data_IF_226090030253
#
_entry.id   IF_226090030253
#
_cell.length_a   1.000
_cell.length_b   1.000
_cell.length_c   1.000
_cell.angle_alpha   90.00
_cell.angle_beta   90.00
_cell.angle_gamma   90.00
#
_symmetry.space_group_name_H-M   'P 1'
#
loop_
_entity.id
_entity.type
_entity.pdbx_description
1 polymer ?
#
# COMPACT_ATOMS: atom_id res chain seq x y z
N UNK A 1 20.57 -55.05 -10.41
CA UNK A 1 19.23 -53.82 -11.02
C UNK A 1 18.54 -52.93 -10.30
N UNK A 2 18.50 -52.91 -8.18
CA UNK A 2 17.75 -52.24 -8.58
C UNK A 2 17.89 -50.96 -8.31
N UNK A 3 19.28 -50.52 -8.40
CA UNK A 3 19.14 -48.77 -8.02
C UNK A 3 19.06 -47.86 -9.23
N UNK A 4 18.78 -48.64 -10.54
CA UNK A 4 18.42 -47.84 -11.46
C UNK A 4 17.04 -47.42 -11.95
N UNK A 5 15.89 -48.40 -10.70
CA UNK A 5 14.72 -47.65 -10.96
C UNK A 5 14.16 -46.86 -10.13
N UNK A 6 15.04 -46.53 -9.06
CA UNK A 6 14.69 -45.11 -8.37
C UNK A 6 15.34 -43.95 -8.45
N UNK A 7 16.47 -43.64 -9.05
CA UNK A 7 16.84 -42.76 -9.82
C UNK A 7 15.71 -42.12 -10.72
N UNK A 8 14.90 -42.60 -12.04
CA UNK A 8 14.01 -42.42 -12.56
C UNK A 8 12.83 -41.81 -12.41
N UNK A 9 11.85 -42.45 -10.97
CA UNK A 9 10.88 -42.09 -10.37
C UNK A 9 11.00 -40.51 -9.61
N UNK A 10 12.09 -39.94 -8.87
CA UNK A 10 12.43 -39.21 -8.41
C UNK A 10 12.18 -37.33 -9.02
N UNK A 11 12.41 -37.60 -10.40
CA UNK A 11 12.37 -36.55 -10.93
C UNK A 11 10.56 -36.22 -10.88
N UNK A 12 9.95 -37.37 -11.58
CA UNK A 12 8.78 -37.51 -12.04
C UNK A 12 7.82 -36.89 -10.37
N UNK A 13 8.38 -37.71 -9.30
CA UNK A 13 7.65 -37.32 -7.70
C UNK A 13 7.97 -35.63 -7.20
N UNK A 14 9.28 -35.27 -7.30
CA UNK A 14 9.45 -33.93 -7.37
C UNK A 14 8.56 -32.99 -7.96
N UNK A 15 8.67 -33.04 -9.21
CA UNK A 15 7.83 -32.22 -10.60
C UNK A 15 6.25 -32.30 -9.98
N UNK A 16 5.72 -33.39 -9.96
CA UNK A 16 3.96 -33.95 -9.45
C UNK A 16 4.37 -32.87 -7.81
N UNK A 17 4.92 -33.26 -6.79
CA UNK A 17 4.94 -32.21 -5.39
C UNK A 17 4.91 -30.80 -5.70
N UNK A 18 5.91 -30.20 -6.45
CA UNK A 18 6.39 -29.40 -6.78
C UNK A 18 4.85 -28.60 -7.18
N UNK A 19 4.09 -29.23 -8.35
CA UNK A 19 2.97 -28.86 -8.84
C UNK A 19 1.69 -28.94 -7.93
N UNK A 20 1.35 -29.78 -7.07
CA UNK A 20 0.61 -29.65 -5.77
C UNK A 20 0.97 -29.21 -4.47
N UNK A 21 2.45 -28.86 -4.00
CA UNK A 21 2.46 -28.10 -2.72
C UNK A 21 3.66 -27.64 -2.82
N UNK A 22 4.35 -26.46 -3.44
CA UNK A 22 5.23 -26.30 -3.74
C UNK A 22 5.92 -25.28 -2.91
N UNK A 23 5.30 -25.02 -1.85
CA UNK A 23 6.21 -24.57 -0.17
C UNK A 23 7.15 -25.77 1.00
N UNK A 24 6.69 -26.97 0.49
CA UNK A 24 7.12 -28.17 1.28
C UNK A 24 7.71 -28.81 0.18
N UNK A 25 7.88 -28.45 -0.87
CA UNK A 25 8.72 -29.33 -2.15
C UNK A 25 10.04 -28.70 -2.38
N UNK A 26 9.82 -27.31 -2.73
CA UNK A 26 11.18 -26.66 -3.22
C UNK A 26 12.19 -26.87 -2.16
N UNK A 27 12.25 -26.61 -1.02
CA UNK A 27 12.93 -26.85 0.28
C UNK A 27 13.42 -28.21 0.04
N UNK A 28 12.24 -29.29 0.33
CA UNK A 28 12.98 -30.88 0.28
C UNK A 28 13.88 -31.00 -1.14
N UNK A 29 13.62 -30.89 -2.31
CA UNK A 29 14.44 -30.38 -3.57
C UNK A 29 15.71 -29.88 -3.14
N UNK A 30 15.42 -28.71 -2.84
CA UNK A 30 17.02 -28.29 -2.59
C UNK A 30 17.92 -29.30 -1.58
N UNK A 31 17.52 -29.52 -0.57
CA UNK A 31 17.54 -30.41 0.22
C UNK A 31 18.44 -31.42 -0.12
N UNK A 32 17.55 -32.27 -1.32
CA UNK A 32 17.69 -33.60 -2.16
C UNK A 32 18.78 -33.15 -3.06
N UNK A 33 19.42 -31.81 -3.79
CA UNK A 33 20.45 -31.71 -4.11
C UNK A 33 21.50 -31.41 -3.56
N UNK A 34 21.27 -30.65 -2.54
CA UNK A 34 22.73 -30.64 -1.37
C UNK A 34 23.12 -32.30 -0.82
N UNK A 35 22.08 -32.86 -0.74
CA UNK A 35 22.46 -34.44 -0.36
C UNK A 35 23.31 -35.09 -1.31
N UNK A 36 23.65 -35.04 -2.62
CA UNK A 36 24.35 -35.61 -3.68
C UNK A 36 25.30 -35.24 -3.54
N UNK A 37 26.70 -36.33 -3.46
CA UNK A 37 27.48 -35.87 -3.39
C UNK A 37 28.67 -35.76 -4.77
N UNK A 38 28.04 -36.11 -6.26
CA UNK A 38 28.47 -35.90 -7.32
C UNK A 38 27.79 -35.03 -8.12
N UNK A 39 28.58 -33.70 -8.31
CA UNK A 39 27.98 -32.31 -9.09
C UNK A 39 27.47 -32.81 -10.59
N UNK A 40 27.99 -33.67 -11.26
CA UNK A 40 27.40 -34.44 -12.31
C UNK A 40 25.81 -34.76 -12.26
N UNK A 41 25.93 -35.73 -11.49
CA UNK A 41 24.23 -36.55 -11.02
C UNK A 41 23.69 -35.15 -10.01
N UNK A 42 23.86 -33.81 -9.61
CA UNK A 42 23.28 -32.82 -9.10
C UNK A 42 22.80 -32.87 -10.27
N UNK A 43 23.75 -31.96 -11.38
CA UNK A 43 22.80 -30.93 -12.69
C UNK A 43 22.25 -32.20 -13.24
N UNK A 44 22.45 -33.53 -13.70
CA UNK A 44 21.71 -34.07 -14.31
C UNK A 44 20.08 -34.07 -13.53
N UNK A 45 19.92 -34.53 -12.22
CA UNK A 45 18.45 -34.18 -11.54
C UNK A 45 18.25 -32.79 -11.59
N UNK A 46 18.42 -31.81 -11.76
CA UNK A 46 18.34 -30.33 -12.14
C UNK A 46 17.84 -30.41 -13.38
N UNK A 47 18.63 -30.67 -14.16
CA UNK A 47 17.93 -31.11 -15.79
C UNK A 47 16.38 -31.76 -16.00
N UNK A 48 16.44 -33.02 -15.95
CA UNK A 48 15.58 -33.66 -15.71
C UNK A 48 14.32 -33.29 -15.06
N UNK A 49 14.45 -32.65 -13.70
CA UNK A 49 13.57 -32.16 -12.94
C UNK A 49 13.04 -31.36 -13.37
N UNK A 50 13.49 -30.06 -14.00
CA UNK A 50 12.80 -28.98 -14.76
C UNK A 50 12.04 -29.31 -15.90
N UNK A 51 12.71 -29.67 -16.59
CA UNK A 51 11.69 -30.06 -17.69
C UNK A 51 10.55 -31.20 -17.50
N UNK A 52 10.90 -32.19 -16.71
CA UNK A 52 9.39 -32.69 -16.51
C UNK A 52 8.33 -31.89 -15.47
N UNK A 53 8.98 -31.03 -15.37
CA UNK A 53 7.90 -29.92 -14.36
C UNK A 53 7.30 -29.14 -15.18
N UNK A 54 8.11 -28.64 -16.29
CA UNK A 54 7.58 -27.85 -17.04
C UNK A 54 6.86 -28.03 -18.86
N UNK A 55 7.25 -29.44 -18.45
CA UNK A 55 7.14 -29.88 -19.65
C UNK A 55 8.58 -30.23 -21.01
N UNK A 56 8.74 -30.17 -21.85
CA UNK A 56 9.57 -30.58 -23.15
C UNK A 56 9.00 -29.90 -24.58
N UNK A 57 9.37 -28.71 -25.49
CA UNK A 57 9.41 -28.94 -26.66
C UNK A 57 7.70 -29.35 -27.18
N UNK A 58 8.18 -30.80 -27.24
CA UNK A 58 7.30 -31.76 -27.68
C UNK A 58 6.27 -32.59 -26.97
N UNK A 59 6.03 -31.80 -25.12
CA UNK A 59 5.11 -32.81 -24.65
C UNK A 59 5.19 -31.54 -23.35
N UNK A 60 3.52 -31.65 -23.23
CA UNK A 60 2.68 -30.41 -22.05
C UNK A 60 3.64 -31.46 -20.53
N UNK A 61 3.53 -30.12 -19.52
CA UNK A 61 3.80 -30.34 -18.45
C UNK A 61 2.68 -31.21 -17.69
N UNK A 62 2.86 -32.20 -16.98
CA UNK A 62 1.96 -33.24 -16.08
C UNK A 62 1.86 -32.59 -15.34
N UNK A 63 2.58 -31.92 -14.61
CA UNK A 63 2.50 -31.34 -13.15
C UNK A 63 1.55 -30.77 -13.15
N UNK A 64 0.55 -30.08 -11.94
CA UNK A 64 -0.26 -29.15 -11.50
C UNK A 64 0.91 -28.28 -11.07
N UNK A 65 -0.26 -26.94 -11.46
CA UNK A 65 0.42 -25.65 -11.69
C UNK A 65 0.26 -25.06 -10.36
N UNK A 66 0.33 -25.70 -9.24
CA UNK A 66 0.49 -24.33 -7.95
C UNK A 66 1.56 -23.54 -7.95
N UNK A 67 2.97 -24.49 -8.31
CA UNK A 67 4.19 -23.31 -8.53
C UNK A 67 4.07 -21.90 -9.22
N UNK A 68 2.67 -21.87 -9.78
CA UNK A 68 2.79 -20.77 -11.20
C UNK A 68 2.50 -19.46 -9.91
N UNK A 69 3.06 -18.89 -8.89
CA UNK A 69 3.04 -17.93 -8.38
C UNK A 69 4.69 -17.11 -8.20
N UNK A 70 4.74 -16.10 -8.41
CA UNK A 70 6.10 -14.98 -8.70
C UNK A 70 7.03 -15.45 -7.15
N UNK A 71 6.61 -16.16 -6.00
CA UNK A 71 7.16 -16.42 -5.11
C UNK A 71 7.59 -18.12 -5.40
N UNK A 72 7.49 -18.85 -6.05
CA UNK A 72 7.87 -20.03 -6.15
C UNK A 72 8.44 -20.12 -7.36
N UNK A 73 7.75 -19.00 -8.48
CA UNK A 73 9.06 -19.51 -9.52
C UNK A 73 10.22 -18.61 -9.40
N UNK A 74 10.27 -17.41 -8.59
CA UNK A 74 11.49 -16.63 -8.20
C UNK A 74 12.48 -18.05 -7.33
N UNK A 75 12.03 -18.81 -6.21
CA UNK A 75 12.89 -19.36 -5.49
C UNK A 75 12.97 -21.13 -6.52
N UNK A 76 12.64 -21.43 -7.26
CA UNK A 76 12.63 -22.33 -8.41
C UNK A 76 13.91 -22.17 -9.42
N UNK A 77 13.71 -20.41 -10.13
CA UNK A 77 14.44 -20.23 -10.47
C UNK A 77 16.23 -20.36 -10.15
N UNK A 78 15.99 -19.65 -8.91
CA UNK A 78 17.54 -19.52 -8.52
C UNK A 78 18.11 -20.79 -7.56
N UNK A 79 17.19 -21.82 -7.82
CA UNK A 79 17.62 -23.11 -6.98
C UNK A 79 18.48 -23.57 -8.69
N UNK A 80 17.45 -23.52 -9.69
CA UNK A 80 17.68 -24.12 -11.04
C UNK A 80 19.15 -23.39 -11.78
N UNK A 81 19.38 -22.30 -11.17
CA UNK A 81 20.55 -21.62 -11.57
C UNK A 81 21.66 -21.89 -11.26
N UNK A 82 21.82 -22.52 -10.11
CA UNK A 82 22.92 -23.02 -9.39
C UNK A 82 23.48 -24.72 -10.30
N UNK A 83 22.77 -25.00 -10.55
CA UNK A 83 23.05 -26.35 -11.31
C UNK A 83 22.80 -26.14 -12.77
N UNK A 84 21.62 -25.02 -13.59
CA UNK A 84 22.16 -25.25 -14.93
C UNK A 84 22.51 -23.79 -15.40
N UNK A 85 23.90 -23.39 -14.72
CA UNK A 85 24.63 -22.30 -15.36
C UNK A 85 24.58 -21.48 -16.73
N UNK A 86 24.26 -20.33 -16.81
CA UNK A 86 23.91 -20.11 -18.05
C UNK A 86 25.28 -19.56 -18.72
N UNK A 87 26.84 -19.74 -18.34
CA UNK A 87 27.50 -19.85 -19.28
C UNK A 87 27.95 -20.76 -20.14
N UNK A 88 27.35 -22.03 -19.34
CA UNK A 88 26.95 -23.39 -20.39
C UNK A 88 26.22 -23.82 -21.22
N UNK A 89 25.21 -22.59 -21.75
CA UNK A 89 24.25 -22.59 -22.46
C UNK A 89 24.38 -22.94 -24.00
N UNK A 90 23.68 -23.67 -24.81
CA UNK A 90 24.04 -24.16 -25.80
C UNK A 90 23.45 -22.90 -27.03
N UNK A 91 24.37 -22.51 -27.45
CA UNK A 91 23.91 -21.61 -28.59
C UNK A 91 23.17 -21.78 -29.96
N UNK A 92 22.11 -22.19 -30.17
CA UNK A 92 22.05 -22.87 -31.44
C UNK A 92 21.20 -21.60 -32.09
N UNK A 93 21.37 -20.28 -32.22
CA UNK A 93 20.33 -19.43 -33.14
C UNK A 93 21.68 -19.30 -34.06
N UNK A 94 21.43 -19.33 -36.03
CA UNK A 94 21.87 -18.97 -36.18
C UNK A 94 23.05 -20.81 -36.87
N UNK A 95 22.89 -21.63 -36.70
CA UNK A 95 23.90 -22.68 -36.67
C UNK A 95 23.21 -23.65 -37.72
N UNK A 96 21.91 -23.48 -37.88
CA UNK A 96 20.67 -24.54 -39.30
C UNK A 96 20.70 -25.67 -38.49
N UNK A 97 19.84 -26.64 -39.06
CA UNK A 97 18.79 -27.38 -38.14
C UNK A 97 19.21 -28.35 -37.21
N UNK A 98 19.06 -28.39 -35.98
CA UNK A 98 19.46 -29.14 -35.01
C UNK A 98 18.01 -30.16 -34.50
N UNK A 99 18.70 -30.88 -33.56
CA UNK A 99 17.74 -31.99 -32.78
C UNK A 99 18.00 -31.32 -31.55
N UNK A 100 17.02 -30.27 -30.29
CA UNK A 100 16.66 -30.50 -29.25
C UNK A 100 17.35 -31.30 -28.42
N UNK A 101 18.34 -31.14 -27.53
CA UNK A 101 18.68 -32.13 -26.40
C UNK A 101 18.03 -31.96 -24.72
N UNK A 102 18.20 -32.43 -24.03
CA UNK A 102 17.79 -32.37 -22.60
C UNK A 102 18.33 -30.90 -21.99
N UNK A 103 19.56 -30.61 -22.27
CA UNK A 103 20.43 -29.93 -21.88
C UNK A 103 19.60 -28.08 -22.72
N UNK A 104 18.87 -28.27 -24.11
CA UNK A 104 18.24 -27.35 -24.91
C UNK A 104 16.98 -27.09 -23.91
N UNK A 105 16.25 -27.99 -23.73
CA UNK A 105 14.86 -28.09 -23.18
C UNK A 105 14.59 -27.68 -21.60
N UNK A 106 16.12 -28.16 -20.71
CA UNK A 106 16.57 -27.31 -19.31
C UNK A 106 16.88 -26.06 -19.60
N UNK A 107 17.62 -25.44 -20.38
CA UNK A 107 17.72 -24.23 -20.78
C UNK A 107 16.41 -23.18 -21.08
N UNK A 108 15.54 -23.84 -21.88
CA UNK A 108 14.18 -23.29 -21.96
C UNK A 108 13.42 -23.24 -21.15
N UNK A 109 13.13 -24.12 -19.98
CA UNK A 109 12.52 -24.27 -18.86
C UNK A 109 13.00 -23.23 -17.95
N UNK A 110 14.46 -22.94 -17.91
CA UNK A 110 14.87 -21.84 -17.19
C UNK A 110 14.82 -20.49 -17.38
N UNK A 111 14.72 -20.31 -18.58
CA UNK A 111 14.35 -18.85 -19.11
C UNK A 111 13.15 -18.72 -18.80
N UNK A 112 12.07 -19.71 -18.58
CA UNK A 112 10.37 -19.66 -19.14
C UNK A 112 9.64 -19.44 -17.17
N UNK A 113 10.93 -19.94 -16.48
CA UNK A 113 10.95 -19.21 -15.03
C UNK A 113 10.76 -17.75 -15.08
N UNK A 114 11.76 -17.57 -15.06
CA UNK A 114 12.33 -15.99 -15.06
C UNK A 114 11.47 -14.82 -15.99
N UNK A 115 11.35 -15.74 -17.41
CA UNK A 115 9.96 -14.90 -18.14
C UNK A 115 8.81 -14.52 -17.52
N UNK A 116 7.92 -15.47 -17.00
CA UNK A 116 6.42 -16.14 -16.03
C UNK A 116 7.04 -14.40 -15.15
N UNK A 117 8.28 -14.50 -14.33
CA UNK A 117 8.00 -13.15 -13.56
C UNK A 117 8.40 -11.91 -13.94
N UNK A 118 9.05 -11.75 -15.29
CA UNK A 118 8.92 -10.50 -15.94
C UNK A 118 7.93 -9.70 -16.44
N UNK A 119 6.56 -11.21 -16.88
CA UNK A 119 5.56 -11.32 -17.44
C UNK A 119 4.48 -10.73 -16.39
N UNK A 120 4.64 -11.20 -15.03
CA UNK A 120 3.84 -10.86 -14.02
C UNK A 120 3.73 -9.11 -14.02
N UNK A 121 2.59 -8.97 -14.43
CA UNK A 121 2.37 -7.39 -13.28
C UNK A 121 2.27 -7.20 -11.77
N UNK A 122 2.68 -5.96 -11.67
CA UNK A 122 2.89 -5.60 -10.51
C UNK A 122 3.90 -5.87 -9.62
N UNK A 123 3.98 -5.05 -8.21
CA UNK A 123 4.95 -5.32 -7.14
C UNK A 123 5.45 -6.19 -6.88
N UNK A 124 4.91 -7.44 -6.68
CA UNK A 124 5.83 -8.62 -6.44
C UNK A 124 6.49 -9.06 -7.27
N UNK A 125 6.31 -9.26 -8.40
CA UNK A 125 7.56 -9.56 -9.34
C UNK A 125 8.30 -8.70 -9.60
N UNK A 126 8.39 -7.42 -9.60
CA UNK A 126 9.52 -5.98 -8.58
C UNK A 126 10.53 -6.70 -7.84
N UNK A 127 9.71 -6.71 -7.10
CA UNK A 127 10.33 -7.36 -5.48
C UNK A 127 11.18 -8.41 -5.74
N UNK A 128 10.98 -9.50 -6.89
CA UNK A 128 10.93 -10.56 -6.99
C UNK A 128 12.56 -10.37 -7.52
N UNK A 129 12.62 -9.57 -9.22
CA UNK A 129 13.46 -9.23 -9.36
C UNK A 129 14.57 -8.07 -8.41
N UNK A 130 14.45 -7.62 -7.87
CA UNK A 130 15.23 -6.90 -6.96
C UNK A 130 15.70 -8.24 -6.23
N UNK A 131 15.46 -8.85 -5.92
CA UNK A 131 15.81 -9.66 -4.40
C UNK A 131 16.65 -10.81 -5.36
N UNK A 132 16.27 -11.33 -6.55
CA UNK A 132 17.16 -11.71 -7.72
C UNK A 132 18.63 -11.24 -8.02
N UNK A 133 18.41 -10.10 -8.13
CA UNK A 133 19.69 -8.99 -8.53
C UNK A 133 20.03 -9.30 -7.52
N UNK A 134 20.34 -9.54 -5.94
CA UNK A 134 21.19 -9.80 -4.85
C UNK A 134 21.92 -11.14 -5.10
N UNK A 135 20.54 -11.71 -4.86
CA UNK A 135 20.69 -13.32 -4.18
C UNK A 135 20.77 -14.43 -5.85
N UNK A 136 21.21 -14.17 -6.74
CA UNK A 136 21.45 -14.90 -7.99
C UNK A 136 23.12 -15.44 -7.48
N UNK A 137 23.08 -16.39 -8.09
CA UNK A 137 24.36 -17.83 -7.50
C UNK A 137 25.37 -17.04 -8.56
N UNK A 138 25.44 -17.11 -9.84
CA UNK A 138 26.00 -16.21 -10.54
C UNK A 138 26.10 -15.00 -10.48
N UNK A 139 27.48 -14.31 -10.36
CA UNK A 139 27.62 -12.57 -10.27
C UNK A 139 27.43 -11.79 -11.62
N UNK A 140 27.78 -12.36 -12.47
CA UNK A 140 27.67 -11.75 -13.44
C UNK A 140 26.47 -11.57 -14.35
N UNK A 141 24.92 -12.45 -13.93
CA UNK A 141 24.06 -12.39 -14.10
C UNK A 141 23.26 -11.23 -13.08
N UNK A 142 23.85 -10.85 -12.05
CA UNK A 142 23.07 -10.12 -10.97
C UNK A 142 22.66 -8.74 -12.03
N UNK A 143 23.42 -8.23 -12.41
CA UNK A 143 23.13 -6.72 -13.43
C UNK A 143 22.27 -7.08 -14.05
N UNK A 144 22.16 -7.85 -14.97
CA UNK A 144 20.85 -8.08 -15.56
C UNK A 144 19.46 -8.23 -14.83
N UNK A 145 19.50 -9.28 -13.52
CA UNK A 145 18.26 -8.87 -13.28
C UNK A 145 17.80 -7.63 -12.22
N UNK A 146 18.96 -6.71 -12.09
CA UNK A 146 18.36 -5.66 -11.87
C UNK A 146 18.06 -4.64 -13.27
N UNK A 147 18.57 -4.53 -14.07
CA UNK A 147 17.97 -4.27 -15.51
C UNK A 147 16.22 -4.92 -15.67
N UNK A 148 15.72 -6.11 -15.56
CA UNK A 148 14.46 -6.11 -15.86
C UNK A 148 13.45 -5.48 -14.40
N UNK A 149 14.43 -5.57 -13.29
CA UNK A 149 13.34 -4.95 -11.99
C UNK A 149 13.30 -3.55 -12.30
N UNK A 150 14.23 -2.82 -13.15
CA UNK A 150 14.43 -1.55 -13.58
C UNK A 150 12.96 -1.36 -14.93
N UNK A 151 13.37 -2.25 -15.39
CA UNK A 151 12.06 -2.19 -17.16
C UNK A 151 10.58 -2.80 -16.02
N UNK A 152 10.85 -3.59 -15.47
CA UNK A 152 9.23 -3.90 -14.53
C UNK A 152 8.62 -2.58 -14.31
N UNK A 153 9.52 -1.77 -13.27
CA UNK A 153 9.17 -0.71 -12.97
C UNK A 153 8.52 0.30 -13.67
N UNK A 154 9.44 0.50 -14.98
CA UNK A 154 9.24 1.49 -15.68
C UNK A 154 7.53 1.04 -16.53
N UNK A 155 7.53 -0.40 -17.57
CA UNK A 155 6.15 -0.96 -17.89
C UNK A 155 5.30 -0.83 -16.95
N UNK A 156 4.95 -1.01 -15.40
CA UNK A 156 3.75 -0.67 -14.59
C UNK A 156 3.74 0.55 -14.36
N UNK A 157 4.48 1.05 -14.08
CA UNK A 157 4.20 2.53 -14.29
C UNK A 157 3.59 3.22 -15.36
N UNK A 158 3.14 3.23 -16.83
CA UNK A 158 3.12 3.43 -17.70
C UNK A 158 1.49 3.27 -17.34
N UNK A 159 0.87 4.46 -17.49
CA UNK A 159 -0.84 4.58 -17.28
C UNK A 159 -0.99 4.13 -18.79
N UNK A 160 -2.59 3.73 -19.27
CA UNK A 160 -2.84 2.76 -20.08
C UNK A 160 -3.68 3.85 -21.00
N UNK A 161 -3.23 4.12 -22.48
CA UNK A 161 -3.97 4.61 -23.41
C UNK A 161 -5.27 5.05 -23.05
N UNK A 162 -5.60 6.23 -23.03
CA UNK A 162 -7.01 6.61 -22.72
C UNK A 162 -8.24 5.78 -24.12
N UNK A 163 -9.31 5.10 -23.28
CA UNK A 163 -10.08 5.06 -24.85
C UNK A 163 -10.70 6.08 -25.17
N UNK A 164 -11.24 6.34 -26.60
CA UNK A 164 -11.71 7.30 -27.87
C UNK A 164 -13.18 8.14 -26.35
N UNK A 165 -13.29 7.28 -26.02
CA UNK A 165 -14.93 7.52 -24.66
C UNK A 165 -14.31 8.64 -23.62
N UNK A 166 -13.04 8.28 -23.43
CA UNK A 166 -12.26 8.61 -21.99
C UNK A 166 -12.12 10.25 -22.44
N UNK A 167 -11.03 10.22 -23.60
CA UNK A 167 -10.92 11.75 -24.33
C UNK A 167 -11.90 12.48 -24.45
N UNK A 168 -13.06 11.90 -24.89
CA UNK A 168 -14.31 12.91 -25.19
C UNK A 168 -15.00 13.58 -24.18
N UNK A 169 -15.08 12.44 -22.84
CA UNK A 169 -15.30 12.66 -21.82
C UNK A 169 -14.79 14.13 -21.10
N UNK A 170 -13.71 13.99 -20.90
CA UNK A 170 -11.97 14.67 -20.23
C UNK A 170 -12.70 15.80 -21.37
N UNK A 171 -12.69 16.33 -22.39
CA UNK A 171 -13.06 17.32 -23.67
C UNK A 171 -14.35 18.01 -22.64
N UNK A 172 -15.30 17.18 -22.45
CA UNK A 172 -16.10 17.87 -21.81
C UNK A 172 -16.70 18.44 -20.30
N UNK A 173 -15.77 17.38 -19.62
CA UNK A 173 -15.81 17.70 -18.16
C UNK A 173 -14.78 18.10 -17.56
N UNK A 174 -13.06 18.17 -18.22
CA UNK A 174 -12.12 18.41 -17.46
C UNK A 174 -11.46 17.12 -16.89
N UNK A 175 -12.28 16.19 -16.72
CA UNK A 175 -12.26 15.09 -15.64
C UNK A 175 -13.03 13.51 -16.55
N UNK A 176 -11.72 12.36 -16.64
CA UNK A 176 -12.29 11.74 -16.91
C UNK A 176 -12.67 10.78 -15.85
N UNK A 177 -13.88 9.57 -16.27
CA UNK A 177 -14.28 8.47 -15.28
C UNK A 177 -12.99 7.45 -14.87
N UNK A 178 -12.74 7.09 -13.71
CA UNK A 178 -11.22 6.42 -13.21
C UNK A 178 -11.66 5.13 -13.98
N UNK A 179 -11.11 4.47 -14.75
CA UNK A 179 -11.53 2.98 -14.76
C UNK A 179 -10.51 1.68 -14.49
N UNK A 180 -9.51 2.00 -13.38
CA UNK A 180 -9.26 0.99 -12.53
C UNK A 180 -8.84 1.70 -11.19
N UNK A 181 -8.31 0.64 -10.51
CA UNK A 181 -8.08 0.85 -9.46
C UNK A 181 -7.13 2.41 -8.69
N UNK A 182 -5.85 2.44 -10.19
CA UNK A 182 -5.01 2.97 -9.86
C UNK A 182 -5.57 4.49 -9.78
N UNK A 183 -5.95 4.42 -11.00
CA UNK A 183 -7.23 6.07 -11.43
C UNK A 183 -7.85 6.24 -10.35
N UNK A 184 -8.78 5.61 -9.84
CA UNK A 184 -9.80 6.12 -9.02
C UNK A 184 -9.07 6.28 -7.41
N UNK A 185 -7.65 5.88 -7.17
CA UNK A 185 -6.65 6.18 -5.94
C UNK A 185 -6.15 7.80 -6.16
N UNK A 186 -5.75 8.31 -7.77
CA UNK A 186 -5.03 9.46 -7.85
C UNK A 186 -6.77 10.68 -8.08
N UNK A 187 -7.99 9.81 -8.20
CA UNK A 187 -8.99 11.05 -8.56
C UNK A 187 -9.27 11.09 -7.02
N UNK A 188 -9.38 10.16 -5.51
CA UNK A 188 -9.39 10.58 -4.53
C UNK A 188 -8.24 11.55 -3.65
N UNK A 189 -7.32 11.15 -4.40
CA UNK A 189 -6.23 12.00 -3.94
C UNK A 189 -6.35 13.33 -4.21
N UNK A 190 -6.71 13.74 -5.50
CA UNK A 190 -7.05 15.00 -6.10
C UNK A 190 -8.35 15.62 -5.23
N UNK A 191 -9.31 15.10 -4.95
CA UNK A 191 -10.76 15.16 -4.32
C UNK A 191 -9.55 15.34 -3.01
N UNK A 192 -9.38 14.97 -1.79
CA UNK A 192 -8.65 15.48 -0.65
C UNK A 192 -7.86 16.73 -0.58
N UNK A 193 -6.84 16.51 -2.00
CA UNK A 193 -6.09 17.75 -2.09
C UNK A 193 -6.90 18.99 -2.43
N UNK A 194 -7.60 19.03 -3.30
CA UNK A 194 -8.89 20.20 -3.39
C UNK A 194 -9.67 20.37 -2.11
N UNK A 195 -10.57 19.40 -1.07
CA UNK A 195 -10.94 20.00 -0.10
C UNK A 195 -9.32 20.47 1.12
N UNK A 196 -8.24 20.19 0.91
CA UNK A 196 -7.23 20.64 1.62
C UNK A 196 -7.08 22.22 1.19
N UNK A 197 -7.02 21.64 0.18
CA UNK A 197 -6.88 23.30 -0.49
C UNK A 197 -8.22 24.56 -0.29
N UNK A 198 -9.44 24.16 -0.26
CA UNK A 198 -10.68 24.60 -0.21
C UNK A 198 -10.44 25.37 1.50
N UNK A 199 -9.96 24.32 2.25
CA UNK A 199 -9.96 24.64 3.70
C UNK A 199 -8.56 25.05 4.19
N UNK A 200 -7.47 25.18 3.75
CA UNK A 200 -6.43 26.10 4.28
C UNK A 200 -6.25 27.29 3.46
N UNK A 201 -6.22 27.48 2.21
CA UNK A 201 -6.33 28.59 1.02
C UNK A 201 -7.74 29.13 0.87
N UNK A 202 -8.74 28.61 0.72
CA UNK A 202 -10.40 29.24 0.14
C UNK A 202 -10.96 30.39 0.88
N UNK A 203 -11.32 31.56 0.29
CA UNK A 203 -12.15 32.97 0.76
C UNK A 203 -13.27 32.24 1.34
N UNK A 204 -13.91 31.12 1.31
CA UNK A 204 -14.86 31.12 2.08
C UNK A 204 -14.53 29.60 2.82
N UNK A 205 -13.39 29.27 3.47
CA UNK A 205 -12.75 28.23 4.36
C UNK A 205 -13.96 28.24 5.73
N UNK A 206 -14.36 27.17 6.22
CA UNK A 206 -14.67 27.06 7.10
C UNK A 206 -14.11 26.35 8.21
N UNK A 207 -12.57 26.50 8.05
CA UNK A 207 -11.63 25.62 8.70
C UNK A 207 -12.26 25.94 10.26
N UNK A 208 -12.22 27.82 10.72
CA UNK A 208 -12.75 28.01 12.10
C UNK A 208 -13.74 27.15 12.82
N UNK A 209 -14.75 26.68 11.80
CA UNK A 209 -15.97 26.10 12.24
C UNK A 209 -15.67 24.59 12.38
N UNK A 210 -14.77 23.78 11.85
CA UNK A 210 -14.38 22.59 11.79
C UNK A 210 -13.09 22.69 12.99
N UNK A 211 -12.75 23.46 13.11
CA UNK A 211 -11.61 23.40 14.97
C UNK A 211 -12.50 23.44 16.00
N UNK A 212 -13.73 23.38 15.72
CA UNK A 212 -14.44 23.79 17.39
C UNK A 212 -15.30 22.00 16.94
N UNK A 213 -14.83 21.37 16.03
CA UNK A 213 -15.55 19.44 16.13
C UNK A 213 -14.44 18.87 16.31
N UNK A 214 -14.39 17.96 17.52
CA UNK A 214 -13.36 17.17 17.89
C UNK A 214 -13.43 15.67 18.01
N UNK A 215 -15.25 15.09 17.27
CA UNK A 215 -15.02 13.98 16.71
C UNK A 215 -14.73 13.69 15.60
N UNK A 216 -13.53 12.38 15.56
CA UNK A 216 -13.28 12.21 13.91
C UNK A 216 -14.94 11.22 13.13
N UNK A 217 -15.67 10.92 14.23
CA UNK A 217 -16.63 10.08 13.19
C UNK A 217 -17.50 11.94 12.39
N UNK A 218 -17.44 12.91 13.57
CA UNK A 218 -17.91 14.21 12.20
C UNK A 218 -17.57 14.33 10.73
N UNK A 219 -15.93 14.89 11.64
CA UNK A 219 -14.61 14.89 10.19
C UNK A 219 -15.41 13.27 9.07
N UNK A 220 -15.29 12.45 9.24
CA UNK A 220 -15.61 11.19 8.32
C UNK A 220 -16.65 11.68 7.44
N UNK A 221 -17.98 12.17 8.09
CA UNK A 221 -19.27 12.49 7.30
C UNK A 221 -19.10 13.67 6.78
N UNK A 222 -18.82 14.58 7.44
CA UNK A 222 -18.38 15.41 6.71
C UNK A 222 -17.25 15.82 4.88
N UNK A 223 -16.39 14.95 5.36
CA UNK A 223 -14.97 14.43 4.29
C UNK A 223 -16.01 13.97 3.36
N UNK A 224 -16.94 12.96 3.87
CA UNK A 224 -17.23 11.95 2.88
C UNK A 224 -18.67 12.66 2.31
N UNK A 225 -19.44 13.42 2.87
CA UNK A 225 -19.94 13.91 2.15
C UNK A 225 -19.78 14.94 1.18
N UNK A 226 -18.65 16.11 1.12
CA UNK A 226 -17.79 16.79 0.80
C UNK A 226 -17.29 15.94 -1.04
N UNK A 227 -16.90 15.18 -0.79
CA UNK A 227 -16.11 14.01 -2.11
C UNK A 227 -17.42 13.46 -2.58
N UNK A 228 -18.36 12.77 -1.71
CA UNK A 228 -19.67 12.52 -2.31
C UNK A 228 -20.49 13.73 -3.37
N UNK A 229 -20.47 14.62 -3.20
CA UNK A 229 -21.14 15.63 -3.29
C UNK A 229 -20.52 16.19 -5.29
N UNK A 230 -19.00 15.77 -4.45
CA UNK A 230 -18.18 16.49 -6.02
C UNK A 230 -17.82 14.98 -7.12
N UNK A 231 -18.26 14.20 -6.68
CA UNK A 231 -18.15 12.84 -7.27
C UNK A 231 -18.78 12.55 -8.86
N UNK A 232 -19.54 13.75 -9.30
CA UNK A 232 -20.31 13.84 -10.18
C UNK A 232 -20.56 12.46 -11.28
N UNK A 233 -20.95 11.30 -10.90
CA UNK A 233 -21.12 9.87 -11.12
C UNK A 233 -20.41 8.91 -11.45
N UNK A 234 -18.89 9.77 -10.75
CA UNK A 234 -17.60 8.68 -11.39
C UNK A 234 -17.19 7.21 -10.09
N UNK A 235 -17.38 7.96 -8.98
CA UNK A 235 -17.46 7.17 -7.79
C UNK A 235 -18.20 7.06 -7.17
N UNK A 236 -19.02 6.21 -6.04
CA UNK A 236 -19.01 6.60 -4.75
C UNK A 236 -18.33 6.05 -3.76
N UNK A 237 -18.81 7.29 -2.57
CA UNK A 237 -18.28 7.21 -1.21
C UNK A 237 -19.61 6.69 0.28
N UNK A 238 -19.87 5.64 0.11
CA UNK A 238 -20.69 5.04 0.87
C UNK A 238 -20.34 5.46 2.64
N UNK A 239 -21.40 5.72 2.90
CA UNK A 239 -21.16 6.31 4.61
C UNK A 239 -21.86 5.07 5.81
N UNK A 240 -20.75 4.35 6.54
CA UNK A 240 -21.37 3.48 7.62
C UNK A 240 -20.97 1.72 6.67
N UNK A 241 -19.95 1.58 5.65
CA UNK A 241 -20.07 0.49 5.28
C UNK A 241 -18.65 -0.64 6.06
N UNK A 242 -19.33 -1.79 6.35
CA UNK A 242 -18.37 -2.85 7.27
C UNK A 242 -17.62 -3.99 6.25
N UNK A 243 -16.41 -4.16 6.53
CA UNK A 243 -15.61 -5.01 5.71
C UNK A 243 -16.11 -6.59 6.68
N UNK A 244 -15.86 -7.60 5.98
CA UNK A 244 -16.22 -8.44 6.42
C UNK A 244 -15.68 -9.31 7.99
N UNK A 245 -14.43 -8.75 8.60
CA UNK A 245 -14.46 -8.95 9.83
C UNK A 245 -14.97 -7.54 11.02
N UNK A 246 -15.77 -7.17 10.74
CA UNK A 246 -16.79 -5.79 11.24
C UNK A 246 -16.00 -4.76 11.21
N UNK A 247 -14.52 -4.30 10.76
CA UNK A 247 -13.87 -3.27 10.64
C UNK A 247 -14.59 -2.38 9.55
N UNK A 248 -14.02 -1.28 9.57
CA UNK A 248 -14.98 0.07 8.83
C UNK A 248 -13.41 1.01 8.71
N UNK A 249 -13.38 0.99 7.38
CA UNK A 249 -13.20 1.96 7.03
C UNK A 249 -13.34 3.30 7.20
N UNK A 250 -12.59 4.37 7.54
CA UNK A 250 -12.98 5.81 7.70
C UNK A 250 -13.91 6.43 6.49
N UNK A 251 -13.06 6.07 5.23
CA UNK A 251 -13.43 6.36 3.88
C UNK A 251 -13.46 4.98 3.00
N UNK A 252 -14.61 5.17 1.87
CA UNK A 252 -13.88 4.38 1.07
C UNK A 252 -14.46 4.61 -0.14
N UNK A 253 -13.99 4.49 -1.39
CA UNK A 253 -14.30 5.20 -2.52
C UNK A 253 -14.51 4.09 -3.44
N UNK A 254 -15.41 3.79 -4.00
CA UNK A 254 -15.87 2.92 -5.30
C UNK A 254 -15.73 3.81 -6.44
N UNK A 255 -15.22 3.35 -7.42
CA UNK A 255 -15.46 3.10 -9.05
C UNK A 255 -16.80 2.78 -9.61
N UNK A 256 -17.21 3.39 -10.46
CA UNK A 256 -17.85 3.22 -11.67
C UNK A 256 -17.66 2.08 -12.19
N UNK A 257 -18.04 0.34 -12.22
CA UNK A 257 -17.48 -0.44 -13.50
C UNK A 257 -16.85 -1.27 -13.17
N UNK A 258 -16.34 -1.14 -11.98
CA UNK A 258 -14.90 -2.06 -11.72
C UNK A 258 -15.12 -2.35 -9.99
N UNK A 259 -14.31 -3.47 -9.49
CA UNK A 259 -14.64 -3.66 -8.21
C UNK A 259 -13.08 -3.79 -7.48
N UNK A 260 -13.02 -2.73 -7.54
CA UNK A 260 -11.55 -2.33 -6.41
C UNK A 260 -11.44 -0.94 -6.05
N UNK A 261 -11.86 -0.75 -4.62
CA UNK A 261 -12.29 0.09 -3.76
C UNK A 261 -11.01 0.96 -2.82
N UNK A 262 -10.81 2.46 -3.01
CA UNK A 262 -9.56 2.78 -2.32
C UNK A 262 -10.33 2.87 -1.12
N UNK A 263 -9.74 2.63 0.15
CA UNK A 263 -9.89 2.85 1.32
C UNK A 263 -8.91 4.09 1.75
N UNK A 264 -9.50 5.08 2.91
CA UNK A 264 -8.88 6.04 3.35
C UNK A 264 -8.79 6.19 4.73
N UNK A 265 -7.82 5.95 5.37
CA UNK A 265 -7.73 5.61 6.90
C UNK A 265 -7.50 7.63 7.70
N UNK A 266 -8.33 7.77 8.30
CA UNK A 266 -9.11 9.48 8.73
C UNK A 266 -8.30 9.34 10.58
N UNK A 267 -7.37 10.43 10.85
CA UNK A 267 -7.10 10.53 12.20
C UNK A 267 -6.85 12.17 12.75
N UNK A 268 -7.61 12.97 13.47
CA UNK A 268 -7.46 13.69 14.12
C UNK A 268 -6.10 13.81 14.80
N UNK A 269 -5.09 14.36 14.10
CA UNK A 269 -3.91 14.32 14.31
C UNK A 269 -3.42 14.56 15.57
N UNK A 270 -4.28 15.61 16.41
CA UNK A 270 -4.02 16.48 17.85
C UNK A 270 -4.23 15.17 19.10
N UNK A 271 -5.22 13.81 18.50
CA UNK A 271 -6.12 13.04 19.87
C UNK A 271 -4.75 11.86 19.69
N UNK A 272 -3.58 12.32 18.67
CA UNK A 272 -2.90 10.98 18.52
C UNK A 272 -1.20 11.08 19.09
N UNK A 273 -0.51 10.15 19.22
CA UNK A 273 0.83 10.24 19.75
C UNK A 273 1.43 9.88 18.34
N UNK A 274 2.63 10.42 18.15
CA UNK A 274 3.35 9.76 16.70
C UNK A 274 3.45 8.27 17.07
N UNK A 275 4.23 7.92 17.78
CA UNK A 275 4.25 6.12 17.62
C UNK A 275 2.86 5.53 16.89
N UNK A 276 1.78 5.98 17.56
CA UNK A 276 0.97 5.32 16.88
C UNK A 276 0.31 5.60 16.07
N UNK A 277 0.92 6.79 15.24
CA UNK A 277 0.20 7.22 13.75
C UNK A 277 1.02 6.64 12.95
N UNK A 278 2.39 6.52 13.09
CA UNK A 278 3.10 5.09 12.22
C UNK A 278 2.53 3.66 12.21
N UNK A 279 1.88 3.36 13.83
CA UNK A 279 1.41 2.09 13.85
C UNK A 279 0.13 2.21 13.49
N UNK A 280 -0.72 2.90 13.10
CA UNK A 280 -2.10 3.09 11.92
C UNK A 280 -1.92 2.74 10.82
N UNK A 281 -1.03 3.70 10.30
CA UNK A 281 -0.43 3.65 9.01
C UNK A 281 -0.62 1.97 8.81
N UNK A 282 0.72 1.28 9.69
CA UNK A 282 1.04 0.37 9.14
C UNK A 282 0.28 -0.87 9.48
N UNK A 283 -0.44 -0.69 11.03
CA UNK A 283 -1.11 -2.33 11.38
C UNK A 283 -2.90 -2.22 10.54
N UNK A 284 -3.47 -1.06 11.28
CA UNK A 284 -4.62 -0.15 9.94
C UNK A 284 -5.17 -0.29 8.35
N UNK A 285 -4.21 0.59 8.25
CA UNK A 285 -4.31 1.03 6.77
C UNK A 285 -3.58 -0.16 6.19
N UNK A 286 -2.23 -0.37 6.31
CA UNK A 286 -1.59 -1.66 4.98
C UNK A 286 -1.74 -3.16 5.74
N UNK A 287 -2.01 -2.98 6.56
CA UNK A 287 -2.41 -4.12 7.22
C UNK A 287 -3.95 -4.80 7.41
N UNK A 288 -4.76 -4.19 7.90
CA UNK A 288 -5.96 -4.63 7.68
C UNK A 288 -7.26 -4.01 6.82
N UNK A 289 -6.61 -2.69 6.07
CA UNK A 289 -7.65 -2.70 4.98
C UNK A 289 -6.97 -2.81 3.36
N UNK A 290 -6.11 -3.15 3.19
CA UNK A 290 -5.00 -3.71 2.17
C UNK A 290 -4.96 -4.76 1.79
N UNK A 291 -5.44 -5.28 2.69
CA UNK A 291 -5.48 -6.91 2.30
C UNK A 291 -5.60 -7.72 1.56
N UNK A 292 -7.25 -6.83 0.71
CA UNK A 292 -8.16 -7.74 -0.43
C UNK A 292 -7.03 -7.40 -1.96
N UNK A 293 -6.57 -8.39 -2.48
CA UNK A 293 -6.24 -8.37 -3.76
C UNK A 293 -6.43 -7.21 -4.78
N UNK A 294 -7.76 -6.89 -4.55
CA UNK A 294 -8.25 -5.89 -5.25
C UNK A 294 -7.83 -4.34 -4.89
N UNK A 295 -7.76 -4.53 -3.78
CA UNK A 295 -6.85 -2.70 -3.19
C UNK A 295 -5.58 -2.74 -2.73
N UNK A 296 -4.95 -2.31 -3.71
CA UNK A 296 -2.94 -2.10 -3.44
C UNK A 296 -3.38 -0.78 -2.90
N UNK A 297 -3.98 0.32 -3.01
CA UNK A 297 -3.74 1.69 -2.69
C UNK A 297 -4.98 1.88 -1.90
N UNK A 298 -4.03 3.00 -0.68
CA UNK A 298 -4.48 3.60 0.50
C UNK A 298 -4.24 5.03 0.38
N UNK A 299 -5.11 5.88 1.46
CA UNK A 299 -4.90 7.17 1.67
C UNK A 299 -4.40 7.06 3.27
N UNK A 300 -3.98 7.93 3.78
CA UNK A 300 -3.65 8.00 5.14
C UNK A 300 -4.24 9.81 5.25
N UNK A 301 -5.33 10.18 5.79
CA UNK A 301 -5.48 11.20 6.05
C UNK A 301 -5.55 12.10 7.58
N UNK A 302 -4.54 13.46 7.61
CA UNK A 302 -4.82 13.59 8.93
C UNK A 302 -5.34 14.98 8.96
N UNK A 303 -6.49 15.82 10.25
CA UNK A 303 -6.91 16.68 9.83
C UNK A 303 -5.77 17.30 11.54
N UNK A 304 -5.53 18.44 11.28
CA UNK A 304 -4.94 19.05 12.55
C UNK A 304 -5.24 20.52 12.69
N UNK A 305 -6.02 20.39 14.50
CA UNK A 305 -6.96 21.76 14.88
C UNK A 305 -5.73 22.53 15.70
N UNK A 306 -4.83 21.95 15.80
CA UNK A 306 -3.81 23.34 16.69
C UNK A 306 -4.17 23.15 17.76
N UNK A 307 -4.38 22.27 18.31
CA UNK A 307 -4.20 22.25 19.79
C UNK A 307 -2.87 21.07 20.17
N UNK A 308 -2.25 20.39 19.52
CA UNK A 308 -0.77 19.61 19.69
C UNK A 308 0.27 20.63 19.23
N UNK A 309 1.44 20.87 19.60
CA UNK A 309 2.94 21.27 19.48
C UNK A 309 3.63 20.45 18.80
N UNK A 310 3.94 19.07 19.08
CA UNK A 310 4.58 18.05 18.52
C UNK A 310 4.26 16.74 18.39
N UNK A 311 4.78 15.96 17.96
CA UNK A 311 4.66 14.36 17.81
C UNK A 311 6.14 13.53 18.05
N UNK A 312 6.63 13.20 19.13
CA UNK A 312 7.44 12.04 18.97
C UNK A 312 7.49 11.08 17.98
N UNK A 313 8.48 10.76 17.39
CA UNK A 313 8.89 9.86 15.95
C UNK A 313 9.42 8.23 16.48
N UNK A 314 9.37 7.06 15.73
CA UNK A 314 9.69 5.89 16.19
C UNK A 314 11.30 5.74 16.66
N UNK A 315 12.02 6.77 15.98
CA UNK A 315 13.24 6.60 15.47
C UNK A 315 13.96 7.98 17.19
N UNK A 316 13.50 8.07 17.60
CA UNK A 316 13.86 8.73 19.01
C UNK A 316 13.50 10.47 18.76
N UNK A 317 13.93 10.96 17.17
CA UNK A 317 13.32 12.13 17.03
C UNK A 317 11.52 13.15 17.35
N UNK A 318 11.78 14.26 17.12
CA UNK A 318 10.39 15.24 17.28
C UNK A 318 9.80 15.30 15.79
N UNK A 319 8.66 15.38 15.65
CA UNK A 319 8.54 16.74 14.69
C UNK A 319 7.84 17.64 14.97
N UNK A 320 8.45 18.44 15.52
CA UNK A 320 7.89 19.81 15.56
C UNK A 320 6.84 20.99 15.00
N UNK A 321 6.21 20.83 13.70
CA UNK A 321 5.20 20.74 13.10
C UNK A 321 4.28 20.08 12.72
N UNK A 322 2.92 20.23 12.82
CA UNK A 322 2.15 19.22 11.57
C UNK A 322 2.87 18.59 9.97
N UNK A 323 3.18 19.52 9.39
CA UNK A 323 3.86 19.47 7.92
C UNK A 323 4.83 18.40 8.64
N UNK A 324 5.64 18.62 9.38
CA UNK A 324 7.08 17.42 9.34
C UNK A 324 6.39 16.01 9.97
N UNK A 325 5.50 16.03 10.63
CA UNK A 325 4.87 14.43 10.97
C UNK A 325 4.21 13.80 9.73
N UNK A 326 3.34 14.87 8.54
CA UNK A 326 3.17 14.40 7.63
C UNK A 326 4.60 13.67 6.42
N UNK A 327 5.35 14.79 6.93
CA UNK A 327 6.60 14.08 5.93
C UNK A 327 6.93 12.84 6.37
N UNK A 328 7.33 12.82 7.84
CA UNK A 328 7.48 11.66 8.69
C UNK A 328 6.93 10.26 7.99
N UNK A 329 5.45 10.58 8.58
CA UNK A 329 4.33 9.27 7.68
C UNK A 329 4.71 9.16 6.33
N UNK A 330 4.77 9.72 5.59
CA UNK A 330 5.06 9.65 4.00
C UNK A 330 6.51 8.72 3.89
N UNK A 331 7.26 9.18 4.45
CA UNK A 331 9.16 8.95 4.65
C UNK A 331 8.48 7.66 5.05
N UNK A 332 8.03 7.43 5.78
CA UNK A 332 7.89 6.03 6.63
C UNK A 332 7.23 5.09 5.83
N UNK A 333 6.05 5.20 5.26
CA UNK A 333 5.74 4.39 4.06
C UNK A 333 6.78 3.73 3.02
N UNK A 334 7.67 4.82 2.63
CA UNK A 334 8.65 4.67 1.56
C UNK A 334 9.68 3.86 2.01
N UNK A 335 10.41 3.83 3.09
CA UNK A 335 11.22 2.88 4.12
C UNK A 335 10.84 1.51 3.75
N UNK A 336 9.04 1.46 4.34
CA UNK A 336 8.52 -0.14 4.33
C UNK A 336 8.01 -0.44 3.79
N UNK A 337 7.65 -0.23 2.25
CA UNK A 337 7.24 -0.34 1.30
C UNK A 337 6.72 -1.80 0.75
N UNK A 338 8.47 -1.81 0.88
CA UNK A 338 8.86 -3.48 0.25
C UNK A 338 8.24 -4.73 1.07
N UNK A 339 7.70 -4.34 2.48
CA UNK A 339 7.69 -5.65 3.58
C UNK A 339 6.14 -5.37 3.43
N UNK A 340 5.28 -4.40 2.72
CA UNK A 340 4.16 -4.96 2.11
C UNK A 340 3.67 -5.09 0.47
N UNK A 341 4.16 -6.52 0.54
CA UNK A 341 4.00 -6.27 -1.42
C UNK A 341 2.95 -6.30 -2.50
N UNK A 342 1.59 -6.72 -1.54
CA UNK A 342 0.51 -6.50 -2.01
C UNK A 342 -0.22 -5.36 -1.74
N UNK A 343 0.65 -4.29 -1.31
CA UNK A 343 0.05 -2.75 -1.06
C UNK A 343 1.30 -2.24 -2.17
N UNK A 344 0.60 -1.62 -3.27
CA UNK A 344 1.59 -0.88 -4.23
C UNK A 344 1.78 0.85 -3.97
N UNK A 345 1.01 1.54 -2.99
CA UNK A 345 0.98 2.68 -2.57
C UNK A 345 0.33 3.17 -1.44
N UNK A 346 0.69 3.79 -0.81
CA UNK A 346 0.14 5.31 0.47
C UNK A 346 0.27 6.14 0.38
N UNK A 347 -0.85 7.40 -0.22
CA UNK A 347 -0.91 8.44 0.17
C UNK A 347 -1.34 9.22 1.41
N UNK A 348 -0.01 9.92 2.04
CA UNK A 348 -0.28 10.93 3.42
C UNK A 348 -0.71 12.05 2.84
N UNK A 349 -2.02 12.37 3.46
CA UNK A 349 -2.26 13.73 3.32
C UNK A 349 -2.42 14.38 4.59
N UNK A 350 -2.47 15.94 4.98
CA UNK A 350 -2.26 16.33 5.99
C UNK A 350 -2.98 17.86 5.61
N UNK A 351 -4.61 18.19 6.36
CA UNK A 351 -5.40 19.16 6.22
C UNK A 351 -5.29 19.88 7.71
N UNK A 352 -4.21 21.08 7.66
CA UNK A 352 -4.24 22.02 8.51
C UNK A 352 -5.69 23.15 8.89
N UNK A 353 -6.26 22.93 9.69
CA UNK A 353 -7.16 23.98 10.20
C UNK A 353 -6.54 25.31 10.36
N UNK A 354 -5.41 25.42 11.11
CA UNK A 354 -5.01 26.29 11.71
C UNK A 354 -4.31 27.50 10.55
N UNK A 355 -4.15 26.94 9.63
CA UNK A 355 -3.72 28.39 8.41
C UNK A 355 -4.39 29.51 8.60
N UNK A 356 -5.60 28.97 8.60
CA UNK A 356 -6.82 30.02 8.29
C UNK A 356 -7.63 30.35 9.92
N UNK A 357 -7.56 29.33 10.65
CA UNK A 357 -8.11 29.35 12.02
C UNK A 357 -7.70 30.12 12.86
N UNK A 358 -8.81 31.19 13.54
CA UNK A 358 -8.36 31.93 14.63
C UNK A 358 -7.37 31.28 15.06
N UNK A 359 -6.33 32.03 15.80
CA UNK A 359 -5.43 31.30 17.17
C UNK A 359 -6.48 30.69 18.42
N UNK A 360 -6.35 29.49 18.18
CA UNK A 360 -7.40 28.90 19.27
C UNK A 360 -7.11 28.88 20.60
N UNK A 361 -5.90 28.89 20.86
CA UNK A 361 -4.72 29.27 22.09
C UNK A 361 -5.66 30.91 22.42
N UNK A 362 -5.12 31.59 22.03
CA UNK A 362 -6.16 33.17 22.09
C UNK A 362 -7.68 33.09 22.09
N UNK A 363 -8.16 32.26 21.02
CA UNK A 363 -9.88 31.84 21.78
C UNK A 363 -9.92 31.31 22.83
N UNK A 364 -9.66 30.89 23.09
CA UNK A 364 -9.73 29.85 24.05
C UNK A 364 -9.16 30.39 25.99
N UNK A 365 -8.09 31.70 25.49
CA UNK A 365 -7.20 32.20 26.21
C UNK A 365 -8.73 33.58 26.49
N UNK A 366 -8.97 33.75 25.49
CA UNK A 366 -10.11 35.24 25.93
C UNK A 366 -11.64 34.25 26.29
N UNK A 367 -12.07 33.02 26.40
CA UNK A 367 -12.84 32.16 26.39
C UNK A 367 -12.73 32.51 27.97
N UNK A 368 -11.44 31.60 28.19
CA UNK A 368 -11.39 31.12 30.08
C UNK A 368 -11.48 32.66 30.77
N UNK A 369 -10.68 33.62 29.97
CA UNK A 369 -10.40 35.29 30.89
C UNK A 369 -12.03 35.75 31.19
N UNK A 370 -13.27 35.60 29.98
CA UNK A 370 -14.13 36.07 30.07
C UNK A 370 -15.30 35.19 31.12
N UNK A 371 -15.04 34.24 31.28
CA UNK A 371 -15.40 33.02 32.50
C UNK A 371 -15.28 33.30 33.85
N UNK A 372 -13.78 33.88 33.69
CA UNK A 372 -13.07 34.08 35.32
C UNK A 372 -13.62 35.64 35.56
N UNK A 373 -13.69 36.49 34.67
CA UNK A 373 -14.69 38.08 34.76
C UNK A 373 -15.79 37.90 35.21
N UNK A 374 -16.88 36.86 34.77
CA UNK A 374 -18.32 36.40 35.11
C UNK A 374 -18.06 35.97 36.14
N UNK A 375 -17.36 35.30 37.31
CA UNK A 375 -17.33 35.16 38.19
C UNK A 375 -17.23 35.80 39.63
N UNK A 376 -16.14 36.45 38.94
CA UNK A 376 -15.37 37.71 39.73
C UNK A 376 -16.42 39.04 40.01
N UNK A 377 -17.68 39.31 38.70
CA UNK A 377 -18.65 40.29 38.54
C UNK A 377 -19.49 39.64 39.28
N UNK A 378 -19.76 38.55 39.93
CA UNK A 378 -21.07 38.42 40.17
C UNK A 378 -20.72 37.96 41.94
N UNK A 379 -19.99 38.37 42.67
CA UNK A 379 -19.18 38.37 43.94
C UNK A 379 -19.24 39.67 44.62
N UNK A 380 -19.27 40.66 43.58
CA UNK A 380 -19.57 42.26 43.68
C UNK A 380 -20.75 43.13 43.35
N UNK A 381 -21.96 42.35 43.86
CA UNK A 381 -23.08 43.18 44.45
C UNK A 381 -23.37 43.45 45.71
N UNK A 382 -22.86 44.66 46.07
CA UNK A 382 -23.49 45.05 47.64
C UNK A 382 -24.86 45.22 47.62
N UNK A 383 -25.19 44.60 48.97
CA UNK A 383 -26.64 44.54 49.71
C UNK A 383 -27.02 46.16 49.84
N UNK A 384 -28.11 46.39 49.32
CA UNK A 384 -28.18 48.32 49.58
C UNK A 384 -29.15 47.91 50.42
N UNK A 385 -28.84 49.27 51.31
CA UNK A 385 -29.57 49.46 52.68
C UNK A 385 -30.72 49.79 52.40
N UNK A 386 -31.91 49.55 53.36
CA UNK A 386 -33.02 49.51 53.79
C UNK A 386 -33.28 51.05 54.19
N UNK A 387 -33.42 52.06 53.66
CA UNK A 387 -33.47 53.55 54.57
C UNK A 387 -35.20 52.65 55.22
N UNK A 388 -35.01 53.40 56.38
CA UNK A 388 -36.35 53.13 57.41
C UNK A 388 -36.72 55.24 57.68
N UNK A 389 -37.62 55.01 57.15
CA UNK A 389 -38.55 56.72 57.30
C UNK A 389 -39.63 56.28 58.30
N UNK A 390 -39.56 56.93 59.82
CA UNK A 390 -40.41 57.26 60.42
C UNK A 390 -39.70 58.22 61.46
N UNK A 391 -40.48 59.42 62.04
CA UNK A 391 -42.18 60.00 61.97
C UNK A 391 -41.89 61.20 63.45
N UNK A 392 -42.58 62.23 62.79
CA UNK A 392 -42.68 63.51 63.63
C UNK A 392 -43.57 63.08 64.86
N UNK A 393 -43.19 63.36 66.04
CA UNK A 393 -44.06 64.18 66.75
C UNK A 393 -43.38 64.53 68.62
N UNK A 394 -43.10 65.73 68.89
CA UNK A 394 -44.08 66.69 69.99
C UNK A 394 -43.43 66.23 71.44
N UNK A 395 -43.18 67.63 71.55
CA UNK A 395 -43.96 67.92 73.12
C UNK A 395 -42.44 67.60 74.63
N UNK A 396 -42.33 69.04 75.01
CA UNK A 396 -42.21 69.05 76.33
C UNK A 396 -40.83 68.74 76.89
#
# INVERSE_FOLDING_TARGET
MGQRKLAGNGRVWFATWVGVDPDAAIPALAARFAGLNDPAEQTKLALAFVVTLFGGRSQEGRARQAFRTVEHMKSLYLLMARYIRQEDDIRRAGKGVYSPGLRDDAQDARNALIAFIRETPGKPAFLALLEMARAHPDEGSRPWMGFHAKAKAAADSDVDAWAPAQVREFGKSLVATPANHRELWYHAVDKLDALKHDLENGDSSIASILQAVDRETEFRKFIGGWCRDRAAGRYVVPQEEELADAKRPDLRFFGVGFDAPVPAELKLADKWTGPHLFERLEVQLCGDYLRDVRSSRGIFLLVYLGTKSYWDLPNGRRADTFEMLVDELQRHWTLIANDYPGVEDIRVIGIDLTQRGIDTKATKAAKAAKKAAKISGKMTKPSSEKGLKKGKKRGQ
#
